data_IF_260944522161
#
_entry.id   IF_260944522161
#
_cell.length_a   1.000
_cell.length_b   1.000
_cell.length_c   1.000
_cell.angle_alpha   90.00
_cell.angle_beta   90.00
_cell.angle_gamma   90.00
#
_symmetry.space_group_name_H-M   'P 1'
#
loop_
_entity.id
_entity.type
_entity.pdbx_description
1 polymer ?
#
# COMPACT_ATOMS: atom_id res chain seq x y z
N UNK A 1 -19.64 0.98 20.31
CA UNK A 1 -18.46 1.29 20.25
C UNK A 1 -18.11 2.43 20.63
N UNK A 2 -16.82 2.69 21.29
CA UNK A 2 -16.01 3.62 22.04
C UNK A 2 -15.78 4.86 20.91
N UNK A 3 -16.37 5.69 20.80
CA UNK A 3 -15.56 6.77 19.05
C UNK A 3 -15.04 7.63 19.92
N UNK A 4 -13.75 8.34 19.36
CA UNK A 4 -12.69 9.17 19.72
C UNK A 4 -12.87 10.49 18.97
N UNK A 5 -12.57 11.56 20.28
CA UNK A 5 -13.11 12.87 20.23
C UNK A 5 -11.70 13.71 20.46
N UNK A 6 -11.50 15.31 20.57
CA UNK A 6 -10.53 15.94 20.91
C UNK A 6 -8.93 15.58 20.09
N UNK A 7 -9.37 14.93 18.83
CA UNK A 7 -8.19 15.04 18.71
C UNK A 7 -7.64 16.40 17.12
N UNK A 8 -8.18 16.87 17.18
CA UNK A 8 -8.08 18.33 16.30
C UNK A 8 -6.60 19.22 17.16
N UNK A 9 -6.89 18.99 18.57
CA UNK A 9 -5.53 19.37 19.05
C UNK A 9 -4.38 18.67 19.08
N UNK A 10 -4.24 17.18 19.16
CA UNK A 10 -2.90 16.43 18.83
C UNK A 10 -2.37 16.87 17.63
N UNK A 11 -3.31 16.67 16.30
CA UNK A 11 -3.42 16.76 14.91
C UNK A 11 -2.39 18.01 14.70
N UNK A 12 -2.77 19.29 15.49
CA UNK A 12 -2.22 19.98 15.27
C UNK A 12 -1.14 20.47 16.02
N UNK A 13 -1.05 19.95 17.00
CA UNK A 13 0.14 19.99 17.73
C UNK A 13 1.62 20.08 16.93
N UNK A 14 2.52 21.37 17.55
CA UNK A 14 3.62 21.73 16.54
C UNK A 14 4.73 20.33 16.24
N UNK A 15 5.05 19.70 17.15
CA UNK A 15 5.79 18.43 17.50
C UNK A 15 5.39 17.81 16.48
N UNK A 16 3.71 17.22 16.43
CA UNK A 16 3.00 16.84 15.47
C UNK A 16 3.35 16.93 13.91
N UNK A 17 3.13 18.35 14.17
CA UNK A 17 3.13 19.07 12.70
C UNK A 17 4.75 19.17 11.53
N UNK A 18 5.73 19.02 13.20
CA UNK A 18 6.61 18.86 12.81
C UNK A 18 7.68 17.78 11.66
N UNK A 19 7.20 16.51 12.53
CA UNK A 19 6.84 15.22 12.37
C UNK A 19 6.62 14.97 11.30
N UNK A 20 5.29 15.48 10.77
CA UNK A 20 4.24 15.64 9.47
C UNK A 20 5.36 15.92 8.30
N UNK A 21 6.03 17.22 8.20
CA UNK A 21 6.76 18.06 7.76
C UNK A 21 8.14 16.98 7.22
N UNK A 22 8.63 16.67 8.50
CA UNK A 22 9.96 16.05 7.99
C UNK A 22 9.48 14.49 7.30
N UNK A 23 8.33 13.70 7.73
CA UNK A 23 7.98 12.71 6.83
C UNK A 23 7.57 13.00 5.17
N UNK A 24 6.66 14.00 5.29
CA UNK A 24 6.21 14.26 3.86
C UNK A 24 7.75 14.47 3.10
N UNK A 25 8.57 15.20 3.47
CA UNK A 25 9.88 15.78 2.46
C UNK A 25 10.70 14.78 2.59
N UNK A 26 10.45 13.21 2.78
CA UNK A 26 11.58 12.04 2.95
C UNK A 26 11.32 11.84 1.01
N UNK A 27 12.63 11.39 0.61
CA UNK A 27 12.78 11.58 -0.96
C UNK A 27 12.96 13.09 -1.56
N UNK A 28 12.39 13.90 -1.22
CA UNK A 28 11.67 15.54 -2.26
C UNK A 28 12.80 16.64 -1.81
N UNK A 29 13.66 16.41 -0.45
CA UNK A 29 13.84 17.39 0.10
C UNK A 29 15.27 18.05 -1.17
N UNK A 30 15.79 17.08 -2.18
CA UNK A 30 16.27 18.21 -3.52
C UNK A 30 15.50 19.36 -4.49
N UNK A 31 13.89 19.39 -3.77
CA UNK A 31 13.17 20.59 -4.59
C UNK A 31 12.97 21.53 -3.63
N UNK A 32 13.05 22.73 -4.94
CA UNK A 32 13.07 23.86 -4.13
C UNK A 32 12.27 24.28 -3.09
N UNK A 33 10.70 23.80 -3.57
CA UNK A 33 9.48 24.07 -2.42
C UNK A 33 9.63 23.38 -1.38
N UNK A 34 10.32 22.09 -1.14
CA UNK A 34 10.41 21.49 0.08
C UNK A 34 11.15 21.79 0.60
N UNK A 35 12.63 22.37 0.42
CA UNK A 35 13.83 22.89 0.64
C UNK A 35 13.24 23.60 1.61
N UNK A 36 12.92 25.09 0.80
CA UNK A 36 12.01 25.90 1.40
C UNK A 36 11.24 26.34 2.72
N UNK A 37 10.50 25.04 2.99
CA UNK A 37 9.68 25.03 3.58
C UNK A 37 10.25 24.23 5.47
N UNK A 38 11.46 23.56 5.05
CA UNK A 38 12.08 23.11 5.72
C UNK A 38 13.20 24.01 6.66
N UNK A 39 13.86 24.91 5.44
CA UNK A 39 14.58 25.97 6.16
C UNK A 39 13.78 27.15 6.69
N UNK A 40 12.46 27.26 6.59
CA UNK A 40 11.62 27.89 7.50
C UNK A 40 10.43 27.18 8.41
N UNK A 41 11.37 26.21 8.83
CA UNK A 41 10.21 25.42 9.90
C UNK A 41 9.01 25.90 10.67
N UNK A 42 9.41 26.87 11.37
CA UNK A 42 8.92 27.14 12.90
C UNK A 42 7.35 27.73 11.79
N UNK A 43 8.01 28.94 10.27
CA UNK A 43 6.45 30.06 10.12
C UNK A 43 5.97 28.72 9.50
N UNK A 44 6.42 27.70 9.20
CA UNK A 44 5.87 26.80 8.33
C UNK A 44 5.15 25.82 9.05
N UNK A 45 5.28 25.43 10.31
CA UNK A 45 4.74 24.75 11.47
C UNK A 45 3.33 25.34 11.88
N UNK A 46 3.95 27.19 12.19
CA UNK A 46 2.64 28.10 12.88
C UNK A 46 1.15 28.22 11.59
N UNK A 47 1.86 28.42 10.35
CA UNK A 47 1.05 28.05 9.19
C UNK A 47 -0.08 27.29 9.07
N UNK A 48 0.90 25.86 9.53
CA UNK A 48 -0.09 24.32 8.88
C UNK A 48 -1.18 24.41 10.49
N UNK A 49 -0.91 24.85 11.52
CA UNK A 49 -1.48 24.97 12.80
C UNK A 49 -2.79 26.12 12.83
N UNK A 50 -2.67 27.25 12.31
CA UNK A 50 -3.70 27.55 12.22
C UNK A 50 -4.45 27.25 10.90
N UNK A 51 -4.25 26.98 9.88
CA UNK A 51 -4.96 26.21 8.89
C UNK A 51 -6.16 25.02 9.42
N UNK A 52 -5.59 24.22 10.76
CA UNK A 52 -6.38 23.22 11.13
C UNK A 52 -6.68 23.67 12.45
N UNK A 53 -6.34 24.92 13.46
CA UNK A 53 -7.43 25.32 14.08
C UNK A 53 -8.59 26.53 13.67
N UNK A 54 -8.26 26.61 13.06
CA UNK A 54 -8.82 27.87 12.17
C UNK A 54 -10.10 27.22 11.56
N UNK A 55 -9.39 25.84 10.85
CA UNK A 55 -10.34 25.31 10.04
C UNK A 55 -10.75 25.75 8.41
N UNK A 56 -9.96 26.75 8.18
CA UNK A 56 -9.83 27.40 6.83
C UNK A 56 -9.05 26.30 5.60
N UNK A 57 -8.33 25.38 6.39
CA UNK A 57 -7.55 24.65 5.39
C UNK A 57 -8.85 23.98 4.07
N UNK A 58 -8.31 24.76 2.99
CA UNK A 58 -9.14 24.39 1.42
C UNK A 58 -7.74 23.10 0.49
N UNK A 59 -8.35 22.06 0.49
CA UNK A 59 -7.48 20.90 -0.34
C UNK A 59 -7.06 21.80 -1.63
N UNK A 60 -6.04 22.04 -2.03
CA UNK A 60 -5.40 22.74 -3.26
C UNK A 60 -6.21 21.87 -4.62
N UNK A 61 -6.18 22.37 -5.78
CA UNK A 61 -6.60 21.42 -7.40
C UNK A 61 -5.70 20.63 -7.16
N UNK A 62 -6.06 19.04 -7.10
CA UNK A 62 -5.13 17.77 -7.77
C UNK A 62 -4.34 18.18 -8.64
N UNK A 63 -3.20 17.12 -8.87
CA UNK A 63 -2.80 16.88 -10.59
C UNK A 63 -2.55 15.96 -10.22
N UNK A 64 -2.81 15.37 -11.82
CA UNK A 64 -3.53 13.85 -11.76
C UNK A 64 -2.10 13.55 -13.15
N UNK A 65 -1.23 12.35 -13.28
CA UNK A 65 -0.76 12.14 -13.90
C UNK A 65 -0.66 10.54 -14.96
N UNK A 66 -1.12 9.68 -15.65
CA UNK A 66 -1.15 8.63 -15.95
C UNK A 66 0.88 7.70 -16.16
N UNK A 67 0.21 7.17 -14.52
CA UNK A 67 1.84 6.07 -14.67
C UNK A 67 1.40 5.17 -15.78
N UNK A 68 2.39 5.10 -16.82
CA UNK A 68 2.60 3.98 -17.82
C UNK A 68 3.00 2.37 -16.46
N UNK A 69 2.54 1.39 -16.42
CA UNK A 69 2.92 0.44 -15.86
C UNK A 69 2.62 -0.57 -16.75
N UNK A 70 3.82 -1.66 -16.93
CA UNK A 70 4.01 -2.42 -18.18
C UNK A 70 2.35 -3.01 -18.69
N UNK A 71 1.48 -3.28 -17.77
CA UNK A 71 -0.02 -4.34 -18.26
C UNK A 71 -1.32 -2.94 -18.21
N UNK A 72 -0.68 -1.48 -17.00
CA UNK A 72 -2.13 -0.99 -17.25
C UNK A 72 -1.41 0.51 -16.66
N UNK A 73 -2.36 1.50 -17.23
CA UNK A 73 -2.53 2.85 -17.45
C UNK A 73 -2.96 3.39 -15.95
N UNK A 74 -1.95 3.92 -15.00
CA UNK A 74 -2.73 4.33 -13.76
C UNK A 74 -2.75 5.53 -13.41
N UNK A 75 -3.93 6.69 -13.40
CA UNK A 75 -4.13 7.56 -12.35
C UNK A 75 -3.34 7.84 -11.54
N UNK A 76 -2.66 8.44 -11.34
CA UNK A 76 -1.94 8.69 -10.23
C UNK A 76 -1.98 10.64 -9.70
N UNK A 77 -2.57 10.47 -8.89
CA UNK A 77 -2.77 12.08 -8.47
C UNK A 77 -1.94 12.42 -6.90
N UNK A 78 -1.27 13.77 -7.48
CA UNK A 78 -1.06 14.41 -6.30
C UNK A 78 -1.21 15.63 -6.13
N UNK A 79 -0.97 16.09 -4.86
CA UNK A 79 -1.24 17.52 -3.81
C UNK A 79 0.10 17.96 -3.89
N UNK A 80 -0.18 19.58 -3.91
CA UNK A 80 1.26 20.29 -3.56
C UNK A 80 1.80 20.02 -2.19
N UNK A 81 3.16 19.98 -1.80
CA UNK A 81 3.93 20.12 -0.64
C UNK A 81 3.03 20.60 0.47
N UNK A 82 3.30 21.96 0.12
CA UNK A 82 2.71 22.82 1.44
C UNK A 82 1.19 23.03 0.94
N UNK A 83 0.11 23.33 1.17
CA UNK A 83 -0.02 22.99 3.04
C UNK A 83 -0.43 21.63 2.58
N UNK A 84 -1.00 20.45 1.62
CA UNK A 84 -1.85 19.52 1.94
C UNK A 84 -0.98 18.27 2.01
N UNK A 85 0.03 17.95 1.88
CA UNK A 85 1.24 16.74 2.01
C UNK A 85 1.50 16.68 3.53
N UNK A 86 1.62 18.01 4.04
CA UNK A 86 2.00 18.27 5.44
C UNK A 86 0.82 18.10 6.14
N UNK A 87 -0.37 18.13 6.01
CA UNK A 87 -1.76 18.19 6.31
C UNK A 87 -2.28 16.59 6.51
N UNK A 88 -1.70 15.96 5.38
CA UNK A 88 -2.04 14.50 5.37
C UNK A 88 -1.21 13.83 6.70
N UNK A 89 -0.63 14.01 6.08
CA UNK A 89 0.56 13.11 6.90
C UNK A 89 0.31 13.78 8.87
N UNK A 90 0.08 15.09 9.01
CA UNK A 90 -0.77 15.13 10.34
C UNK A 90 -1.59 14.72 10.94
N UNK A 91 -2.69 14.73 10.19
CA UNK A 91 -3.72 14.05 10.13
C UNK A 91 -3.36 12.19 10.34
N UNK A 92 -2.45 11.47 9.59
CA UNK A 92 -2.29 10.30 9.96
C UNK A 92 -1.57 9.91 11.00
N UNK A 93 -0.69 10.90 11.75
CA UNK A 93 0.30 10.42 12.32
C UNK A 93 -0.55 10.41 14.09
N UNK A 94 -1.48 10.76 14.41
CA UNK A 94 -3.00 10.58 14.90
C UNK A 94 -3.75 9.62 14.89
N UNK A 95 -3.94 9.63 13.58
CA UNK A 95 -5.38 8.84 13.33
C UNK A 95 -5.02 6.98 12.65
N UNK A 96 -3.74 6.96 12.37
CA UNK A 96 -2.92 5.34 12.14
C UNK A 96 -3.08 4.19 13.03
N UNK A 97 -3.22 5.19 14.87
CA UNK A 97 -2.86 4.04 15.71
C UNK A 97 -3.75 3.92 16.14
N UNK A 98 -5.26 4.46 15.31
CA UNK A 98 -6.44 4.41 16.34
C UNK A 98 -6.88 3.57 15.25
N UNK A 99 -7.04 3.17 14.08
CA UNK A 99 -7.33 2.38 12.98
C UNK A 99 -6.75 1.29 13.08
N UNK A 100 -5.37 1.14 13.40
CA UNK A 100 -4.44 0.13 13.52
C UNK A 100 -5.28 -1.20 14.65
N UNK A 101 -5.79 -0.23 15.75
CA UNK A 101 -6.36 -0.98 16.73
C UNK A 101 -7.61 -2.04 16.23
N UNK A 102 -8.04 -2.22 15.58
CA UNK A 102 -9.24 -2.73 14.71
C UNK A 102 -8.63 -2.73 13.42
N UNK A 103 -7.88 -2.67 12.92
CA UNK A 103 -7.48 -3.22 11.63
C UNK A 103 -7.27 -4.56 11.05
N UNK A 104 -7.50 -5.58 10.85
CA UNK A 104 -7.61 -7.07 10.51
C UNK A 104 -5.92 -7.20 10.58
N UNK A 105 -5.57 -8.16 11.36
CA UNK A 105 -4.32 -8.62 10.84
C UNK A 105 -3.56 -9.02 9.84
N UNK A 106 -4.22 -8.99 8.75
CA UNK A 106 -3.78 -9.70 7.42
C UNK A 106 -4.70 -8.92 6.73
N UNK A 107 -4.77 -8.04 6.95
CA UNK A 107 -4.48 -6.68 5.43
C UNK A 107 -3.24 -6.05 5.80
N UNK A 108 -2.53 -6.27 4.64
CA UNK A 108 -1.34 -6.43 4.37
C UNK A 108 -1.08 -5.11 3.65
N UNK A 109 -1.84 -4.06 3.10
CA UNK A 109 -1.63 -2.68 2.66
C UNK A 109 -1.39 -1.58 3.69
N UNK A 110 -0.02 -0.64 3.23
CA UNK A 110 0.07 0.38 4.10
C UNK A 110 0.50 0.23 5.14
N UNK A 111 0.17 -0.64 6.24
CA UNK A 111 1.07 -0.39 7.45
C UNK A 111 2.60 -1.10 7.58
N UNK A 112 3.48 -0.11 8.33
CA UNK A 112 4.59 -0.67 8.63
C UNK A 112 5.04 -1.87 8.81
N UNK A 113 5.75 -2.68 7.96
CA UNK A 113 5.84 -3.99 9.23
C UNK A 113 4.96 -4.87 8.33
N UNK A 114 4.02 -4.98 7.50
CA UNK A 114 3.06 -5.65 6.48
C UNK A 114 3.93 -5.85 5.09
N UNK A 115 2.56 -5.42 4.48
CA UNK A 115 3.08 -5.74 3.24
C UNK A 115 3.18 -6.79 2.44
N UNK A 116 3.98 -7.23 0.98
CA UNK A 116 4.57 -8.19 0.80
C UNK A 116 5.41 -9.06 1.27
N UNK A 117 5.83 -8.35 2.78
CA UNK A 117 7.20 -9.34 3.45
C UNK A 117 6.05 -9.92 4.06
N UNK A 118 5.17 -9.56 4.62
CA UNK A 118 4.56 -10.54 6.03
C UNK A 118 3.26 -11.69 4.67
N UNK A 119 2.93 -11.49 3.67
CA UNK A 119 2.05 -12.24 2.62
C UNK A 119 2.75 -13.49 2.34
N UNK A 120 4.40 -12.97 2.24
CA UNK A 120 5.46 -13.87 1.58
C UNK A 120 5.49 -14.93 2.56
N UNK A 121 5.52 -14.91 4.04
CA UNK A 121 5.59 -15.34 5.34
C UNK A 121 4.24 -16.23 5.27
N UNK A 122 3.39 -15.49 6.08
CA UNK A 122 1.98 -16.43 6.18
C UNK A 122 1.47 -16.96 5.27
N UNK A 123 1.14 -17.37 3.49
CA UNK A 123 0.84 -17.89 2.66
C UNK A 123 1.31 -18.85 2.44
N UNK A 124 2.47 -19.04 2.70
CA UNK A 124 3.53 -20.57 2.97
C UNK A 124 3.38 -21.30 3.93
N UNK A 125 2.98 -20.36 5.46
CA UNK A 125 3.18 -20.82 6.68
C UNK A 125 1.69 -21.77 6.73
N UNK A 126 0.51 -21.23 6.16
CA UNK A 126 -0.84 -21.93 6.29
C UNK A 126 -0.61 -23.13 5.09
N UNK A 127 -0.35 -23.06 3.93
CA UNK A 127 0.01 -23.82 3.04
C UNK A 127 0.49 -25.04 3.11
N UNK A 128 1.70 -25.36 4.31
CA UNK A 128 2.62 -25.92 5.35
C UNK A 128 1.76 -26.74 6.50
N UNK A 129 1.63 -25.55 7.38
CA UNK A 129 0.94 -26.12 8.64
C UNK A 129 -0.33 -26.21 8.31
N UNK A 130 -0.87 -26.25 7.80
CA UNK A 130 -2.99 -26.69 7.77
C UNK A 130 -3.19 -27.32 5.87
N UNK A 131 -2.80 -28.38 6.03
CA UNK A 131 -3.43 -28.54 4.47
C UNK A 131 -4.57 -29.25 4.36
N UNK A 132 -5.12 -29.50 5.62
CA UNK A 132 -6.69 -29.40 5.58
C UNK A 132 -7.45 -29.02 5.28
N UNK A 133 -7.06 -27.04 5.38
CA UNK A 133 -8.00 -26.26 5.18
C UNK A 133 -7.32 -25.65 4.32
N UNK A 134 -6.53 -25.84 3.72
CA UNK A 134 -5.90 -25.13 2.76
C UNK A 134 -5.96 -25.88 1.33
N UNK A 135 -7.32 -26.73 1.19
CA UNK A 135 -7.22 -27.70 0.17
C UNK A 135 -7.26 -26.83 -1.15
N UNK A 136 -8.40 -25.47 -1.24
CA UNK A 136 -9.25 -24.79 -2.39
C UNK A 136 -8.60 -23.42 -1.76
N UNK A 137 -8.15 -22.69 -3.38
CA UNK A 137 -8.05 -20.95 -2.89
C UNK A 137 -9.20 -20.26 -3.93
N UNK A 138 -9.67 -19.23 -3.32
CA UNK A 138 -10.47 -18.20 -3.80
C UNK A 138 -9.77 -17.10 -3.92
N UNK A 139 -9.46 -16.68 -4.96
CA UNK A 139 -8.64 -15.29 -5.67
C UNK A 139 -9.75 -14.02 -5.77
N UNK A 140 -9.89 -13.48 -5.56
CA UNK A 140 -10.98 -12.04 -5.99
C UNK A 140 -10.09 -10.97 -5.75
N UNK A 141 -10.62 -9.92 -6.92
CA UNK A 141 -10.06 -8.27 -7.36
C UNK A 141 -11.45 -7.97 -7.05
N UNK A 142 -10.80 -6.76 -6.94
CA UNK A 142 -12.61 -5.00 -6.47
C UNK A 142 -12.26 -4.54 -8.14
N UNK A 143 -13.08 -4.00 -8.23
CA UNK A 143 -13.00 -3.44 -9.81
C UNK A 143 -13.02 -2.08 -9.57
N UNK A 144 -11.90 -1.06 -10.22
CA UNK A 144 -12.00 0.22 -9.61
C UNK A 144 -11.11 0.95 -8.40
N UNK A 145 -11.21 0.03 -7.60
CA UNK A 145 -11.22 0.15 -5.78
C UNK A 145 -11.37 1.21 -5.36
N UNK A 146 -10.58 2.31 -5.80
CA UNK A 146 -10.93 3.56 -5.17
C UNK A 146 -11.43 4.52 -5.24
N UNK A 147 -11.59 4.34 -6.76
CA UNK A 147 -12.80 4.99 -7.37
C UNK A 147 -14.25 5.07 -7.57
N UNK A 148 -14.52 3.25 -6.87
CA UNK A 148 -15.69 2.79 -6.67
C UNK A 148 -16.21 3.01 -5.20
N UNK A 149 -14.98 3.73 -4.31
CA UNK A 149 -15.83 3.91 -3.07
C UNK A 149 -16.57 5.00 -2.91
N UNK A 150 -17.17 4.75 -2.28
CA UNK A 150 -19.14 5.64 -1.79
C UNK A 150 -18.11 6.61 -0.67
N UNK A 151 -17.92 7.58 -1.21
CA UNK A 151 -17.68 8.61 -0.32
C UNK A 151 -18.45 8.96 1.07
N UNK A 152 -20.32 9.13 0.48
CA UNK A 152 -20.56 9.12 1.61
C UNK A 152 -20.97 7.83 3.13
N UNK A 153 -20.66 6.77 1.78
CA UNK A 153 -20.52 5.62 3.44
C UNK A 153 -19.17 5.39 3.93
N UNK A 154 -18.23 6.22 3.36
CA UNK A 154 -16.97 6.28 3.85
C UNK A 154 -17.09 7.37 5.20
N UNK A 155 -18.27 8.31 4.57
CA UNK A 155 -18.22 9.51 5.69
C UNK A 155 -18.96 9.03 7.07
N UNK A 156 -20.13 8.48 6.85
CA UNK A 156 -20.97 7.82 7.56
C UNK A 156 -20.21 6.83 8.62
N UNK A 157 -19.48 6.11 8.26
CA UNK A 157 -18.36 5.05 8.93
C UNK A 157 -17.09 5.80 9.72
N UNK A 158 -16.83 6.83 9.17
CA UNK A 158 -15.93 7.93 10.02
C UNK A 158 -16.72 8.64 11.15
N UNK A 159 -18.01 9.08 10.87
CA UNK A 159 -18.43 9.41 12.14
C UNK A 159 -19.44 8.41 12.96
N UNK A 160 -19.30 6.90 12.76
CA UNK A 160 -19.49 6.02 13.82
C UNK A 160 -18.11 5.82 14.63
N UNK A 161 -16.72 6.57 14.04
CA UNK A 161 -15.36 5.87 14.55
C UNK A 161 -15.10 7.41 15.50
N UNK A 162 -15.06 8.58 14.73
CA UNK A 162 -14.83 9.55 15.44
C UNK A 162 -15.82 10.73 15.84
N UNK A 163 -15.82 11.40 16.85
CA UNK A 163 -16.81 12.36 17.49
C UNK A 163 -16.12 13.98 17.20
N UNK A 164 -14.92 13.92 17.34
CA UNK A 164 -14.55 15.24 16.92
C UNK A 164 -15.08 16.08 15.64
N UNK A 165 -15.81 17.11 15.80
CA UNK A 165 -16.57 17.65 14.46
C UNK A 165 -15.33 18.50 13.42
N UNK A 166 -14.33 18.89 14.21
CA UNK A 166 -13.48 19.57 13.39
C UNK A 166 -12.72 18.27 12.39
N UNK A 167 -12.43 17.27 12.88
CA UNK A 167 -11.18 16.05 12.57
C UNK A 167 -12.42 15.83 11.54
N UNK A 168 -13.92 15.34 11.75
CA UNK A 168 -14.71 15.28 10.34
C UNK A 168 -15.09 15.75 9.33
N UNK A 169 -14.74 17.31 9.82
CA UNK A 169 -14.94 18.32 8.71
C UNK A 169 -13.76 18.47 7.54
N UNK A 170 -12.50 18.06 8.50
CA UNK A 170 -11.23 18.25 7.61
C UNK A 170 -11.55 17.35 6.88
N UNK A 171 -11.42 15.43 7.11
CA UNK A 171 -11.54 14.64 6.66
C UNK A 171 -12.28 14.61 5.60
N UNK A 172 -13.71 15.49 5.68
CA UNK A 172 -14.87 15.81 4.71
C UNK A 172 -14.64 16.26 3.38
N UNK A 173 -13.60 17.83 3.90
CA UNK A 173 -13.30 18.71 2.69
C UNK A 173 -12.04 18.13 1.92
N UNK A 174 -11.11 16.89 2.36
CA UNK A 174 -10.28 16.05 1.87
C UNK A 174 -10.64 14.91 0.75
N UNK A 175 -11.80 14.53 1.35
CA UNK A 175 -12.30 13.36 1.04
C UNK A 175 -13.24 14.31 -0.09
N UNK A 176 -14.02 14.95 0.18
CA UNK A 176 -15.22 15.83 -1.21
C UNK A 176 -13.99 16.96 -2.35
N UNK A 177 -12.55 16.88 -1.88
CA UNK A 177 -12.07 17.24 -3.26
C UNK A 177 -11.08 16.57 -4.51
N UNK A 178 -12.00 15.32 -4.23
CA UNK A 178 -11.40 14.31 -5.64
C UNK A 178 -13.20 13.65 -5.57
N UNK A 179 -13.29 13.74 -7.20
CA UNK A 179 -14.56 12.83 -7.81
C UNK A 179 -13.98 11.92 -8.99
N UNK A 180 -14.58 10.87 -9.14
CA UNK A 180 -15.20 10.00 -8.08
C UNK A 180 -13.79 9.09 -7.13
N UNK A 181 -14.81 9.12 -6.32
CA UNK A 181 -14.39 8.01 -4.99
C UNK A 181 -13.18 8.78 -3.89
N UNK A 182 -12.15 8.11 -4.29
CA UNK A 182 -10.37 8.44 -4.15
C UNK A 182 -9.20 8.44 -4.40
N UNK A 183 -8.54 9.47 -4.51
CA UNK A 183 -8.07 9.27 -5.65
C UNK A 183 -6.24 8.80 -5.12
N UNK A 184 -5.58 8.21 -6.11
CA UNK A 184 -4.64 7.06 -5.99
C UNK A 184 -3.67 8.05 -6.12
N UNK A 185 -2.92 7.93 -4.86
CA UNK A 185 -1.10 8.72 -4.61
C UNK A 185 -1.34 9.82 -3.46
N UNK A 186 -2.71 9.44 -3.15
CA UNK A 186 -2.52 10.49 -1.72
C UNK A 186 -2.40 9.88 -0.07
N UNK A 187 -1.95 9.68 0.84
CA UNK A 187 -1.45 9.30 1.89
C UNK A 187 -2.80 8.78 2.90
N UNK A 188 -3.33 9.73 2.88
CA UNK A 188 -4.74 9.72 3.48
C UNK A 188 -6.01 8.41 2.70
N UNK A 189 -5.69 9.00 1.22
CA UNK A 189 -6.79 7.76 0.52
C UNK A 189 -6.15 6.07 0.70
N UNK A 190 -4.96 5.99 1.27
CA UNK A 190 -4.53 4.91 1.38
C UNK A 190 -4.75 3.81 2.67
N UNK A 191 -5.39 4.72 3.50
CA UNK A 191 -5.72 4.45 4.89
C UNK A 191 -7.04 4.64 4.87
N UNK A 192 -7.62 5.83 4.43
CA UNK A 192 -9.38 5.44 4.10
C UNK A 192 -9.92 4.40 3.37
N UNK A 193 -9.10 4.10 2.43
CA UNK A 193 -9.06 2.76 1.64
C UNK A 193 -10.03 1.41 2.14
N UNK A 194 -8.57 1.43 3.20
CA UNK A 194 -8.20 0.09 4.16
C UNK A 194 -9.08 0.13 5.36
N UNK A 195 -9.63 1.18 5.79
CA UNK A 195 -10.88 1.37 6.82
C UNK A 195 -12.38 1.42 6.29
N UNK A 196 -12.23 1.93 4.75
CA UNK A 196 -13.69 1.54 4.49
C UNK A 196 -13.93 0.08 4.33
N UNK A 197 -12.95 -0.66 4.10
CA UNK A 197 -13.51 -2.27 3.67
C UNK A 197 -12.76 -2.99 5.72
N UNK A 198 -12.99 -3.04 6.49
CA UNK A 198 -12.36 -2.78 7.72
C UNK A 198 -13.86 -3.73 8.11
N UNK A 199 -14.64 -3.29 8.00
CA UNK A 199 -16.08 -4.07 8.62
C UNK A 199 -16.34 -5.63 7.85
N UNK A 200 -16.08 -5.11 6.01
CA UNK A 200 -16.11 -6.12 5.48
C UNK A 200 -14.73 -7.25 5.62
N UNK A 201 -13.46 -7.11 6.23
CA UNK A 201 -12.12 -7.97 6.26
C UNK A 201 -12.96 -8.83 8.29
N UNK A 202 -13.70 -8.14 9.08
CA UNK A 202 -14.15 -8.93 10.19
C UNK A 202 -15.12 -9.67 9.97
N UNK A 203 -16.10 -9.50 9.40
CA UNK A 203 -17.18 -10.58 8.21
C UNK A 203 -16.87 -11.55 7.42
N UNK A 204 -15.98 -11.46 6.82
CA UNK A 204 -14.96 -12.51 6.45
C UNK A 204 -14.61 -13.84 7.14
N UNK A 205 -13.71 -12.61 8.54
CA UNK A 205 -13.22 -13.83 9.63
C UNK A 205 -14.43 -14.38 10.78
N UNK A 206 -15.38 -13.59 11.34
CA UNK A 206 -15.94 -13.67 12.15
C UNK A 206 -17.32 -14.18 11.81
N UNK A 207 -18.17 -13.89 10.95
CA UNK A 207 -19.13 -14.00 10.65
C UNK A 207 -19.01 -15.39 9.74
N UNK A 208 -18.36 -15.12 8.53
CA UNK A 208 -18.22 -16.58 7.60
C UNK A 208 -17.60 -17.22 7.67
N UNK A 209 -16.54 -16.81 9.02
CA UNK A 209 -15.57 -17.62 9.51
C UNK A 209 -14.75 -18.64 8.23
N UNK A 210 -14.40 -17.73 7.16
CA UNK A 210 -13.21 -17.91 6.21
C UNK A 210 -11.92 -18.45 7.18
N UNK A 211 -11.00 -19.78 7.24
CA UNK A 211 -10.31 -20.07 7.97
C UNK A 211 -8.70 -18.95 7.70
N UNK A 212 -8.60 -19.06 6.75
CA UNK A 212 -7.39 -18.38 6.08
C UNK A 212 -7.80 -17.75 5.09
N UNK A 213 -7.52 -16.16 5.26
CA UNK A 213 -7.91 -15.14 4.65
C UNK A 213 -6.74 -13.76 4.68
N UNK A 214 -6.48 -13.23 3.68
CA UNK A 214 -5.36 -12.37 3.42
C UNK A 214 -5.89 -10.86 2.03
N UNK A 215 -5.86 -9.97 2.71
CA UNK A 215 -5.80 -9.03 2.03
C UNK A 215 -4.97 -8.19 1.29
N UNK A 216 -4.74 -7.37 0.21
CA UNK A 216 -3.71 -6.51 -0.03
C UNK A 216 -4.60 -5.10 -1.08
N UNK A 217 -5.07 -4.14 -0.19
CA UNK A 217 -6.22 -3.38 -1.00
C UNK A 217 -7.43 -4.17 -1.78
N UNK A 218 -7.17 -4.07 -2.85
CA UNK A 218 -8.15 -4.33 -3.80
C UNK A 218 -8.13 -6.41 -4.18
N UNK A 219 -7.09 -6.56 -3.93
CA UNK A 219 -6.59 -8.53 -3.89
C UNK A 219 -6.52 -9.19 -2.74
N UNK A 220 -8.17 -10.23 -3.20
CA UNK A 220 -7.95 -10.88 -1.84
C UNK A 220 -7.94 -12.31 -2.37
N UNK A 221 -7.29 -12.97 -0.99
CA UNK A 221 -6.93 -14.25 -0.85
C UNK A 221 -7.38 -15.23 0.19
N UNK A 222 -7.94 -16.42 -0.05
CA UNK A 222 -9.00 -16.89 0.98
C UNK A 222 -8.71 -18.50 0.96
N UNK A 223 -8.65 -19.48 1.68
CA UNK A 223 -8.54 -20.32 1.75
C UNK A 223 -8.95 -21.53 2.84
N UNK A 224 -9.82 -22.68 1.96
CA UNK A 224 -10.55 -23.63 2.57
C UNK A 224 -10.28 -25.17 2.68
N UNK A 225 -10.47 -25.94 3.27
CA UNK A 225 -11.07 -27.18 2.85
C UNK A 225 -12.38 -27.78 1.88
N UNK A 226 -12.84 -26.81 2.35
CA UNK A 226 -14.31 -26.91 1.67
C UNK A 226 -14.61 -25.76 0.38
N UNK A 227 -14.56 -26.55 -0.63
CA UNK A 227 -14.98 -25.62 -1.96
C UNK A 227 -16.12 -25.26 -1.83
N UNK A 228 -17.37 -25.97 -1.71
CA UNK A 228 -19.09 -25.35 -1.19
C UNK A 228 -18.59 -23.88 -0.17
N UNK A 229 -17.96 -24.11 0.85
CA UNK A 229 -17.57 -23.06 2.07
C UNK A 229 -17.29 -21.72 1.58
N UNK A 230 -16.12 -21.79 -0.14
CA UNK A 230 -15.77 -21.01 -0.74
C UNK A 230 -16.53 -20.17 -1.80
N UNK A 231 -17.11 -20.91 -2.25
CA UNK A 231 -18.81 -20.34 -3.19
C UNK A 231 -19.59 -19.67 -2.20
N UNK A 232 -20.51 -20.25 -1.13
CA UNK A 232 -20.94 -19.31 -0.17
C UNK A 232 -20.47 -18.27 0.17
N UNK A 233 -18.93 -17.92 0.35
CA UNK A 233 -18.89 -16.77 1.29
C UNK A 233 -18.24 -16.12 0.14
N UNK A 234 -17.82 -15.96 -1.57
CA UNK A 234 -18.18 -15.29 -2.46
C UNK A 234 -19.63 -15.20 -2.82
N UNK A 235 -20.39 -15.48 -2.38
CA UNK A 235 -21.59 -15.04 -2.75
C UNK A 235 -22.01 -13.93 -1.88
N UNK A 236 -21.85 -14.02 -0.53
CA UNK A 236 -21.84 -13.02 0.81
C UNK A 236 -21.15 -11.95 0.23
N UNK A 237 -20.00 -12.37 -0.57
CA UNK A 237 -18.68 -11.31 -0.50
C UNK A 237 -19.24 -10.24 -1.45
N UNK A 238 -20.10 -10.94 -2.58
CA UNK A 238 -20.65 -10.02 -3.39
C UNK A 238 -21.54 -8.89 -3.33
N UNK A 239 -22.61 -9.57 -2.48
CA UNK A 239 -23.84 -9.40 -1.90
C UNK A 239 -23.35 -8.19 -0.98
N UNK A 240 -22.23 -8.05 0.01
CA UNK A 240 -22.31 -7.63 1.05
C UNK A 240 -21.25 -6.18 0.04
N UNK A 241 -20.27 -6.08 -1.18
CA UNK A 241 -19.41 -5.48 -1.60
C UNK A 241 -20.22 -4.42 -1.98
N UNK A 242 -21.32 -5.04 -2.92
CA UNK A 242 -22.03 -4.32 -3.88
C UNK A 242 -23.09 -3.36 -2.91
N UNK A 243 -23.34 -3.74 -1.45
CA UNK A 243 -24.27 -2.85 -0.30
C UNK A 243 -23.24 -1.37 -0.08
N UNK A 244 -22.12 -2.03 -0.07
CA UNK A 244 -21.08 -0.85 -0.32
C UNK A 244 -20.64 -0.01 -1.48
N UNK A 245 -21.22 -0.23 -3.11
CA UNK A 245 -21.01 0.51 -3.93
C UNK A 245 -19.89 -0.14 -4.84
N UNK A 246 -19.81 -1.31 -4.34
CA UNK A 246 -18.36 -2.12 -4.74
C UNK A 246 -18.77 -2.97 -5.67
N UNK A 247 -17.62 -3.63 -7.11
CA UNK A 247 -17.95 -4.96 -7.64
C UNK A 247 -16.96 -5.68 -8.04
N UNK A 248 -17.21 -6.66 -7.84
CA UNK A 248 -16.10 -8.03 -8.05
C UNK A 248 -15.59 -8.09 -9.59
N UNK A 249 -14.57 -8.15 -9.41
CA UNK A 249 -13.83 -8.57 -10.92
C UNK A 249 -14.54 -9.80 -11.28
N UNK A 250 -15.04 -10.29 -12.88
CA UNK A 250 -16.06 -10.86 -13.18
C UNK A 250 -14.96 -12.46 -13.22
N UNK A 251 -13.66 -12.31 -13.56
CA UNK A 251 -12.38 -12.99 -13.14
C UNK A 251 -11.81 -13.28 -12.12
N UNK A 252 -12.85 -13.33 -11.05
CA UNK A 252 -12.07 -14.04 -9.91
C UNK A 252 -12.18 -15.88 -9.92
N UNK A 253 -11.58 -16.25 -9.45
CA UNK A 253 -10.63 -17.66 -9.65
C UNK A 253 -10.85 -18.49 -8.05
N UNK A 254 -11.53 -19.55 -8.57
CA UNK A 254 -11.53 -20.88 -7.57
C UNK A 254 -10.91 -21.96 -8.13
N UNK A 255 -9.94 -22.79 -7.37
CA UNK A 255 -9.28 -23.94 -7.76
C UNK A 255 -8.47 -24.18 -6.71
N UNK A 256 -8.17 -25.70 -6.72
CA UNK A 256 -7.60 -26.59 -5.73
C UNK A 256 -6.20 -26.34 -5.70
N UNK A 257 -5.50 -25.77 -4.69
CA UNK A 257 -4.32 -25.73 -4.56
C UNK A 257 -3.08 -26.84 -4.96
N UNK A 258 -2.23 -26.54 -5.10
CA UNK A 258 -1.39 -28.21 -6.41
C UNK A 258 -1.74 -27.99 -7.68
N UNK A 259 -2.87 -27.59 -8.29
CA UNK A 259 -3.52 -27.53 -9.57
C UNK A 259 -2.36 -26.65 -10.32
N UNK A 260 -2.52 -25.16 -9.72
CA UNK A 260 -1.64 -24.28 -9.75
C UNK A 260 -0.99 -23.66 -8.60
N UNK A 261 -0.70 -22.68 -8.97
CA UNK A 261 0.20 -21.45 -7.48
C UNK A 261 -0.92 -20.73 -7.11
N UNK A 262 -0.87 -20.23 -6.29
CA UNK A 262 -1.42 -18.76 -6.02
C UNK A 262 -0.68 -17.93 -6.18
N UNK A 263 -1.09 -16.89 -7.15
CA UNK A 263 -0.36 -15.54 -7.81
C UNK A 263 -0.56 -14.40 -6.96
N UNK A 264 0.11 -14.22 -6.47
CA UNK A 264 -0.13 -12.65 -5.27
C UNK A 264 0.82 -11.89 -4.99
N UNK A 265 0.53 -10.80 -4.44
CA UNK A 265 2.02 -10.19 -4.87
C UNK A 265 3.17 -10.07 -5.28
N UNK A 266 2.55 -10.16 -6.26
CA UNK A 266 3.97 -10.48 -7.32
C UNK A 266 5.33 -12.17 -7.00
N UNK A 267 4.33 -12.75 -6.19
CA UNK A 267 4.84 -14.04 -5.78
C UNK A 267 3.65 -15.29 -6.86
N UNK A 268 4.26 -16.55 -6.82
CA UNK A 268 3.62 -17.65 -7.02
C UNK A 268 3.86 -18.56 -5.65
N UNK A 269 2.97 -18.84 -4.86
CA UNK A 269 3.12 -19.58 -3.87
C UNK A 269 2.46 -21.27 -4.52
N UNK A 270 3.25 -22.19 -4.01
CA UNK A 270 2.96 -23.71 -4.31
C UNK A 270 3.16 -24.15 -2.80
N UNK A 271 2.84 -25.41 -2.54
CA UNK A 271 2.72 -25.77 -1.21
C UNK A 271 4.06 -25.85 -0.47
N UNK A 272 5.01 -26.16 -1.06
CA UNK A 272 6.23 -26.92 -0.40
C UNK A 272 7.29 -25.34 -1.08
N UNK A 273 6.88 -24.51 -1.97
CA UNK A 273 8.28 -23.31 -2.39
C UNK A 273 7.49 -22.00 -3.19
N UNK A 274 8.63 -21.20 -3.23
CA UNK A 274 7.43 -20.02 -3.32
C UNK A 274 8.69 -19.80 -4.89
N UNK A 275 8.08 -18.87 -5.96
CA UNK A 275 8.36 -18.26 -7.39
C UNK A 275 8.23 -17.01 -7.14
N UNK A 276 8.83 -16.32 -8.23
CA UNK A 276 8.27 -15.23 -8.73
C UNK A 276 7.40 -14.81 -9.72
N UNK A 277 6.17 -14.41 -10.02
CA UNK A 277 5.69 -13.92 -11.19
C UNK A 277 6.41 -14.29 -12.39
N UNK A 278 5.67 -14.87 -13.63
CA UNK A 278 6.75 -15.09 -14.73
C UNK A 278 7.10 -14.03 -14.94
N UNK A 279 6.21 -13.08 -15.51
CA UNK A 279 6.43 -11.55 -16.19
C UNK A 279 7.81 -10.37 -15.18
N UNK A 280 7.55 -11.15 -13.94
CA UNK A 280 8.89 -10.04 -13.10
C UNK A 280 10.05 -10.77 -13.11
N UNK A 281 9.74 -12.44 -13.35
CA UNK A 281 11.25 -12.81 -13.40
C UNK A 281 11.99 -12.51 -14.37
N UNK A 282 10.64 -12.47 -16.12
CA UNK A 282 11.24 -12.24 -17.35
C UNK A 282 11.98 -10.80 -17.61
N UNK A 283 10.92 -9.35 -16.37
CA UNK A 283 11.68 -8.56 -16.60
C UNK A 283 13.19 -8.40 -15.69
N UNK A 284 13.59 -8.88 -14.56
CA UNK A 284 14.76 -9.39 -13.68
C UNK A 284 15.42 -9.59 -15.00
N UNK A 285 15.41 -10.78 -15.63
CA UNK A 285 16.45 -11.97 -16.88
C UNK A 285 16.74 -10.52 -17.95
N UNK A 286 16.07 -9.48 -18.35
CA UNK A 286 16.06 -8.66 -19.46
C UNK A 286 17.02 -7.34 -19.20
N UNK A 287 16.91 -7.40 -17.62
CA UNK A 287 17.62 -6.15 -16.71
C UNK A 287 18.44 -6.71 -16.63
N UNK A 288 19.19 -8.19 -16.15
CA UNK A 288 19.69 -8.73 -15.58
C UNK A 288 21.25 -8.35 -17.07
N UNK A 289 20.62 -8.83 -18.23
CA UNK A 289 21.45 -9.11 -19.57
C UNK A 289 21.82 -7.65 -20.14
N UNK A 290 20.97 -6.67 -19.70
CA UNK A 290 21.05 -5.28 -20.52
C UNK A 290 22.09 -4.64 -19.56
N UNK A 291 22.25 -4.86 -18.19
CA UNK A 291 23.54 -4.65 -17.41
C UNK A 291 24.44 -5.29 -17.58
N UNK A 292 25.07 -6.35 -17.89
CA UNK A 292 25.77 -7.21 -18.18
C UNK A 292 26.17 -6.86 -19.50
N UNK A 293 25.89 -6.23 -20.48
CA UNK A 293 26.31 -5.70 -22.04
C UNK A 293 26.96 -4.39 -21.61
N UNK A 294 27.13 -3.58 -20.98
CA UNK A 294 27.27 -2.26 -20.09
C UNK A 294 28.95 -2.39 -19.71
N UNK A 295 30.00 -1.44 -20.54
CA UNK A 295 31.41 -1.27 -19.36
C UNK A 295 31.05 -0.66 -18.27
N UNK A 296 30.25 0.26 -17.98
CA UNK A 296 30.07 0.91 -16.56
C UNK A 296 28.14 0.67 -16.26
N UNK A 297 28.31 0.36 -14.48
CA UNK A 297 27.33 0.04 -14.06
C UNK A 297 27.01 1.07 -13.70
N UNK A 298 25.62 1.85 -13.63
CA UNK A 298 25.37 2.78 -13.44
C UNK A 298 24.27 3.12 -11.85
N UNK A 299 24.21 4.44 -11.55
CA UNK A 299 23.55 4.25 -9.81
C UNK A 299 21.76 3.48 -10.52
N UNK A 300 21.06 4.10 -11.71
CA UNK A 300 20.14 3.47 -11.67
C UNK A 300 20.06 2.27 -11.98
N UNK A 301 20.70 1.38 -12.05
CA UNK A 301 21.27 0.14 -13.01
C UNK A 301 21.36 -0.85 -11.75
N UNK A 302 22.26 -0.12 -11.12
CA UNK A 302 22.47 -1.04 -9.69
C UNK A 302 21.82 -1.06 -8.66
N UNK A 303 20.56 0.07 -8.27
CA UNK A 303 19.73 0.33 -7.54
C UNK A 303 18.60 -0.67 -7.85
N UNK A 304 18.50 -0.69 -9.52
CA UNK A 304 17.32 -1.72 -9.93
C UNK A 304 18.02 -2.90 -9.62
N UNK A 305 18.65 -3.33 -9.77
CA UNK A 305 19.53 -4.97 -9.92
C UNK A 305 19.30 -5.13 -7.99
N UNK A 306 19.46 -4.41 -7.57
CA UNK A 306 19.13 -4.41 -5.36
C UNK A 306 17.90 -4.60 -5.14
N UNK A 307 17.49 -3.54 -6.17
CA UNK A 307 16.06 -4.25 -5.68
C UNK A 307 15.51 -5.88 -6.32
N UNK A 308 15.68 -6.23 -7.67
CA UNK A 308 15.72 -6.99 -7.85
C UNK A 308 16.39 -8.41 -6.80
N UNK A 309 17.62 -8.32 -6.81
CA UNK A 309 17.61 -8.97 -5.56
C UNK A 309 17.38 -9.16 -4.54
N UNK A 310 16.14 -7.90 -3.78
CA UNK A 310 15.16 -8.20 -2.53
C UNK A 310 14.46 -8.90 -3.33
N UNK A 311 13.90 -9.28 -4.43
CA UNK A 311 12.70 -10.39 -4.72
C UNK A 311 13.46 -11.84 -4.77
N UNK A 312 14.37 -11.24 -5.24
CA UNK A 312 15.21 -12.94 -5.62
C UNK A 312 15.49 -13.76 -4.45
N UNK A 313 16.17 -13.15 -3.36
CA UNK A 313 16.51 -13.53 -1.96
C UNK A 313 15.35 -14.39 -1.21
N UNK A 314 14.96 -13.70 -1.39
CA UNK A 314 13.57 -14.42 -0.53
C UNK A 314 12.34 -15.28 -1.18
N UNK A 315 12.91 -15.92 -2.70
CA UNK A 315 12.01 -17.66 -3.59
C UNK A 315 13.04 -18.33 -3.57
N UNK A 316 12.52 -19.47 -3.88
CA UNK A 316 12.93 -20.77 -4.26
C UNK A 316 13.99 -20.40 -5.85
N UNK A 317 14.45 -18.94 -6.00
CA UNK A 317 15.03 -19.06 -7.20
C UNK A 317 16.76 -18.93 -7.29
N UNK A 318 17.52 -19.64 -6.63
CA UNK A 318 18.87 -20.06 -6.89
C UNK A 318 19.25 -20.32 -8.13
N UNK A 319 18.83 -21.50 -8.86
CA UNK A 319 18.80 -21.82 -10.18
C UNK A 319 18.55 -20.22 -10.93
N UNK A 320 17.54 -19.59 -11.11
CA UNK A 320 17.33 -18.30 -11.95
C UNK A 320 18.85 -17.37 -11.70
N UNK A 321 18.91 -17.04 -10.07
CA UNK A 321 19.97 -16.48 -9.87
C UNK A 321 21.13 -16.91 -11.17
N UNK A 322 21.96 -17.83 -10.48
CA UNK A 322 23.32 -18.46 -10.87
C UNK A 322 23.20 -18.58 -12.62
N UNK A 323 21.99 -18.70 -13.16
CA UNK A 323 21.90 -18.89 -14.26
C UNK A 323 21.63 -17.80 -15.65
N UNK A 324 21.23 -16.51 -14.63
CA UNK A 324 20.48 -15.25 -15.53
C UNK A 324 21.02 -14.05 -14.86
N UNK A 325 21.27 -13.81 -13.17
CA UNK A 325 21.68 -12.81 -12.83
C UNK A 325 23.38 -12.29 -12.67
N UNK A 326 23.54 -13.43 -11.64
CA UNK A 326 24.80 -13.89 -11.39
C UNK A 326 26.24 -13.32 -12.53
N UNK A 327 25.41 -14.16 -13.52
CA UNK A 327 27.17 -13.58 -14.67
C UNK A 327 26.80 -12.46 -15.78
N UNK A 328 25.66 -11.46 -14.94
CA UNK A 328 25.69 -10.56 -15.64
C UNK A 328 26.08 -9.51 -14.66
N UNK A 329 25.81 -9.05 -12.98
CA UNK A 329 25.60 -8.11 -12.59
C UNK A 329 26.30 -8.73 -10.70
N UNK A 330 27.38 -8.51 -10.52
CA UNK A 330 27.60 -8.37 -9.11
C UNK A 330 26.76 -7.39 -8.12
N UNK A 331 26.14 -8.07 -7.44
CA UNK A 331 25.27 -7.69 -6.27
C UNK A 331 26.33 -6.84 -5.40
N UNK A 332 27.46 -7.20 -5.08
CA UNK A 332 28.49 -6.90 -4.19
C UNK A 332 28.67 -5.31 -4.60
N UNK A 333 29.03 -5.07 -6.01
CA UNK A 333 29.63 -3.90 -6.61
C UNK A 333 28.29 -3.16 -6.90
N UNK A 334 27.57 -3.73 -7.19
CA UNK A 334 25.97 -2.60 -6.72
C UNK A 334 25.73 -2.08 -5.94
N UNK A 335 25.76 -2.98 -4.68
CA UNK A 335 25.61 -2.35 -3.17
C UNK A 335 26.70 -1.02 -2.93
N UNK A 336 28.00 -1.47 -3.18
CA UNK A 336 29.20 -0.64 -3.56
C UNK A 336 28.58 0.96 -3.98
N UNK A 337 28.42 0.72 -5.43
CA UNK A 337 27.82 1.99 -6.17
C UNK A 337 27.01 2.83 -5.43
N UNK A 338 25.83 2.26 -4.91
CA UNK A 338 24.65 2.72 -4.54
C UNK A 338 24.90 3.72 -2.90
N UNK A 339 25.90 2.87 -2.24
CA UNK A 339 26.45 3.27 -0.86
C UNK A 339 27.23 4.37 -1.33
N UNK A 340 28.27 4.49 -2.01
CA UNK A 340 29.10 5.52 -2.33
C UNK A 340 28.74 6.83 -3.07
N UNK A 341 27.59 6.61 -3.70
CA UNK A 341 26.45 7.52 -4.61
C UNK A 341 26.26 8.60 -3.25
N UNK A 342 25.30 7.50 -2.51
CA UNK A 342 24.32 8.00 -1.19
C UNK A 342 25.15 8.62 -0.69
N UNK A 343 26.55 8.68 -0.39
CA UNK A 343 27.43 9.19 0.90
C UNK A 343 27.62 10.92 0.31
N UNK A 344 28.13 10.69 -1.09
CA UNK A 344 28.11 12.17 -1.96
C UNK A 344 27.03 12.68 -1.91
N UNK A 345 25.73 12.18 -1.92
CA UNK A 345 24.94 13.04 -2.20
C UNK A 345 24.43 13.76 -0.19
N UNK A 346 24.91 13.14 0.63
CA UNK A 346 24.80 13.37 1.72
C UNK A 346 25.24 14.78 2.01
N UNK A 347 26.80 14.20 1.55
CA UNK A 347 27.71 15.68 1.95
C UNK A 347 27.52 16.58 0.96
N UNK A 348 27.00 16.54 -0.18
CA UNK A 348 26.96 17.68 -1.22
C UNK A 348 25.17 18.40 -1.11
N UNK A 349 24.67 18.25 0.15
CA UNK A 349 23.83 18.45 0.41
C UNK A 349 22.19 18.23 -1.23
N UNK A 350 22.67 17.29 -1.86
CA UNK A 350 21.67 16.77 -2.59
C UNK A 350 20.63 16.06 -2.36
#
# INVERSE_FOLDING_TARGET
MKRYGNLIHDIADPETIKLALHQAAIGKRHRKSVSRRLNHEEETIQQIQYLLLSGEFKPAKVKTWTAHEQDKDRQITTTPFFPDQIIHWSIMLVLQPIFLKSMYEYNLATVTGRGMAQGRKVIPKWLQNDPKRTKYCLKMDIHHFYASINTDILKLKLQHRFKDPQVLRLLGVIIDSYSPGLPLGLYTSQWLANFYLEDFDHQVKNDWRVPHYVRYMDDLVMLSGNKKKLHRARDQMDAYLKAEGLIIKSNWQLFRVGSRPIDFLGYRFYRDHVTLRRKLALRIRRKAAKVGRKDRLTYHDAASMISYWGWLKHTNSYGFYHKYVKPNCSIKKAKGIVKHENNLRNRTGW
#
